data_IF_537663063027
#
_entry.id   IF_537663063027
#
_cell.length_a   1.000
_cell.length_b   1.000
_cell.length_c   1.000
_cell.angle_alpha   90.00
_cell.angle_beta   90.00
_cell.angle_gamma   90.00
#
_symmetry.space_group_name_H-M   'P 1'
#
loop_
_entity.id
_entity.type
_entity.pdbx_description
1 polymer ?
#
# COMPACT_ATOMS: atom_id res chain seq x y z
N UNK A 1 -10.33 -4.69 24.53
CA UNK A 1 -9.04 -5.04 25.36
C UNK A 1 -8.47 -5.45 24.46
N UNK A 2 -6.92 -4.90 24.38
CA UNK A 2 -6.18 -4.74 23.44
C UNK A 2 -4.79 -5.57 23.43
N UNK A 3 -4.55 -6.06 22.49
CA UNK A 3 -3.24 -6.72 22.29
C UNK A 3 -1.73 -5.19 22.80
N UNK A 4 -0.70 -5.87 23.48
CA UNK A 4 0.03 -4.91 23.98
C UNK A 4 1.39 -5.31 23.67
N UNK A 5 2.23 -4.21 23.20
CA UNK A 5 3.59 -4.97 22.76
C UNK A 5 4.96 -4.40 23.29
N UNK A 6 5.10 -4.58 23.94
CA UNK A 6 6.31 -4.34 25.49
C UNK A 6 7.22 -3.63 24.61
N UNK A 7 7.96 -4.44 23.57
CA UNK A 7 9.30 -3.42 22.62
C UNK A 7 9.13 -2.78 21.72
N UNK A 8 7.53 -2.51 21.09
CA UNK A 8 7.20 -1.61 20.63
C UNK A 8 6.55 0.05 21.40
N UNK A 9 7.05 0.29 22.39
CA UNK A 9 6.94 1.16 23.41
C UNK A 9 5.17 1.13 24.09
N UNK A 10 5.28 0.05 24.19
CA UNK A 10 3.79 -0.34 24.89
C UNK A 10 2.38 -0.25 23.79
N UNK A 11 2.88 -0.23 22.43
CA UNK A 11 1.76 0.22 21.53
C UNK A 11 0.91 -1.20 21.71
N UNK A 12 -0.17 -1.08 21.30
CA UNK A 12 -1.58 -1.65 20.96
C UNK A 12 -2.48 -1.52 19.99
N UNK A 13 -2.53 -2.74 19.93
CA UNK A 13 -3.83 -3.25 18.74
C UNK A 13 -4.66 -4.22 19.34
N UNK A 14 -5.94 -3.66 18.46
CA UNK A 14 -7.65 -4.46 18.95
C UNK A 14 -7.07 -5.98 19.13
N UNK A 15 -7.73 -6.77 19.98
CA UNK A 15 -7.69 -8.35 19.50
C UNK A 15 -8.25 -8.50 18.82
N UNK A 16 -9.01 -8.15 18.21
CA UNK A 16 -9.86 -8.64 16.72
C UNK A 16 -8.88 -8.88 15.91
N UNK A 17 -8.09 -7.71 15.68
CA UNK A 17 -7.25 -7.55 14.51
C UNK A 17 -5.97 -8.41 14.87
N UNK A 18 -5.56 -9.07 15.91
CA UNK A 18 -4.45 -9.92 15.63
C UNK A 18 -5.10 -10.93 15.96
N UNK A 19 -6.82 -11.81 15.98
CA UNK A 19 -7.25 -12.45 15.95
C UNK A 19 -7.19 -13.06 14.61
N UNK A 20 -7.58 -12.20 13.43
CA UNK A 20 -7.93 -11.66 12.36
C UNK A 20 -6.30 -12.22 11.62
N UNK A 21 -5.18 -11.51 12.17
CA UNK A 21 -3.43 -11.71 11.52
C UNK A 21 -3.14 -12.98 11.89
N UNK A 22 -3.77 -13.44 12.88
CA UNK A 22 -3.47 -15.02 12.90
C UNK A 22 -4.21 -16.26 11.94
N UNK A 23 -5.06 -15.75 11.78
CA UNK A 23 -6.11 -16.46 10.70
C UNK A 23 -5.80 -16.26 9.70
N UNK A 24 -5.09 -15.23 9.39
CA UNK A 24 -4.65 -14.82 7.85
C UNK A 24 -3.32 -15.55 7.74
N UNK A 25 -2.51 -15.70 8.92
CA UNK A 25 -1.12 -16.07 8.38
C UNK A 25 -1.21 -18.09 8.73
N UNK A 26 -2.05 -18.28 9.50
CA UNK A 26 -2.15 -19.95 8.96
C UNK A 26 -2.39 -20.13 7.88
N UNK A 27 -3.78 -19.23 6.62
CA UNK A 27 -4.22 -19.59 5.70
C UNK A 27 -2.60 -19.13 4.26
N UNK A 28 -2.10 -18.28 5.09
CA UNK A 28 -0.76 -17.59 3.72
C UNK A 28 0.01 -19.09 4.30
N UNK A 29 0.67 -19.32 5.12
CA UNK A 29 2.24 -19.86 5.52
C UNK A 29 2.13 -20.96 6.05
N UNK A 30 0.74 -21.59 6.59
CA UNK A 30 0.79 -22.97 7.47
C UNK A 30 0.51 -24.00 6.20
N UNK A 31 0.98 -25.16 6.62
CA UNK A 31 1.01 -26.33 5.52
C UNK A 31 -0.99 -26.85 5.86
N UNK A 32 -1.06 -26.45 6.86
CA UNK A 32 -2.47 -26.61 7.46
C UNK A 32 -3.30 -25.40 7.57
N UNK A 33 -4.35 -24.63 6.40
CA UNK A 33 -4.85 -23.56 6.04
C UNK A 33 -5.74 -23.64 7.26
N UNK A 34 -6.35 -24.75 7.25
CA UNK A 34 -7.43 -24.68 8.22
C UNK A 34 -7.36 -24.72 9.46
N UNK A 35 -6.02 -25.01 10.34
CA UNK A 35 -5.99 -25.49 11.57
C UNK A 35 -5.52 -24.29 12.15
N UNK A 36 -6.41 -22.98 11.89
CA UNK A 36 -5.97 -21.79 12.57
C UNK A 36 -6.22 -21.55 14.09
N UNK A 37 -7.28 -22.37 14.39
CA UNK A 37 -8.28 -22.28 15.53
C UNK A 37 -6.79 -23.52 16.62
N UNK A 38 -7.06 -24.12 16.66
CA UNK A 38 -6.07 -25.59 17.12
C UNK A 38 -4.11 -25.48 16.96
N UNK A 39 -4.27 -24.65 15.87
CA UNK A 39 -3.03 -25.17 15.18
C UNK A 39 -2.45 -23.99 16.02
N UNK A 40 -0.74 -24.35 16.54
CA UNK A 40 0.31 -23.27 17.08
C UNK A 40 1.17 -23.33 15.80
N UNK A 41 1.81 -21.70 16.51
CA UNK A 41 3.00 -21.64 15.84
C UNK A 41 4.05 -21.04 16.74
N UNK A 42 5.24 -21.42 16.18
CA UNK A 42 6.54 -21.24 16.54
C UNK A 42 6.69 -20.06 17.60
N UNK A 43 6.94 -19.62 18.66
CA UNK A 43 7.43 -18.83 19.37
C UNK A 43 9.38 -18.84 19.19
N UNK A 44 9.42 -17.97 18.41
CA UNK A 44 11.05 -17.45 17.98
C UNK A 44 11.22 -16.49 18.66
N UNK A 45 11.67 -15.90 19.77
CA UNK A 45 12.61 -14.90 20.03
C UNK A 45 13.76 -14.79 19.27
N UNK A 46 13.92 -14.06 18.35
CA UNK A 46 15.15 -14.16 17.39
C UNK A 46 15.35 -12.33 17.37
N UNK A 47 16.68 -11.88 18.24
CA UNK A 47 17.63 -10.95 17.98
C UNK A 47 18.01 -10.43 16.88
N UNK A 48 17.13 -10.27 15.45
CA UNK A 48 17.79 -10.05 14.06
C UNK A 48 16.45 -9.11 13.73
N UNK A 49 17.31 -8.38 12.55
CA UNK A 49 16.32 -7.34 11.45
C UNK A 49 14.93 -8.35 10.87
N UNK A 50 14.07 -8.24 10.63
CA UNK A 50 12.69 -8.51 10.15
C UNK A 50 13.23 -9.31 8.54
N UNK A 51 14.22 -8.65 7.73
CA UNK A 51 14.65 -9.45 6.44
C UNK A 51 15.15 -10.46 6.42
N UNK A 52 16.10 -10.55 7.58
CA UNK A 52 16.60 -11.60 7.91
C UNK A 52 16.20 -12.79 8.40
N UNK A 53 15.05 -12.58 9.29
CA UNK A 53 13.85 -13.69 9.40
C UNK A 53 13.18 -14.42 8.51
N UNK A 54 12.64 -13.56 7.62
CA UNK A 54 11.92 -13.84 6.51
C UNK A 54 12.65 -15.14 5.70
N UNK A 55 14.34 -13.95 5.41
CA UNK A 55 15.59 -15.09 4.26
C UNK A 55 15.49 -16.36 4.98
N UNK A 56 15.44 -16.23 6.11
CA UNK A 56 15.91 -18.06 6.92
C UNK A 56 14.85 -18.64 7.24
N UNK A 57 13.55 -18.34 6.30
CA UNK A 57 12.50 -19.43 6.12
C UNK A 57 11.67 -19.09 7.78
N UNK A 58 11.95 -18.40 8.46
CA UNK A 58 11.15 -17.79 10.19
C UNK A 58 9.69 -17.50 9.71
N UNK A 59 9.06 -17.56 8.71
CA UNK A 59 8.05 -16.38 8.32
C UNK A 59 6.82 -17.12 9.16
N UNK A 60 6.82 -18.13 9.08
CA UNK A 60 5.61 -18.84 10.07
C UNK A 60 6.12 -19.25 11.69
N UNK A 61 6.29 -18.10 12.28
CA UNK A 61 6.83 -17.59 13.56
C UNK A 61 5.57 -16.94 14.38
N UNK A 62 5.45 -16.72 15.48
CA UNK A 62 4.53 -15.57 16.37
C UNK A 62 5.69 -14.00 16.07
N UNK A 63 6.72 -14.11 15.76
CA UNK A 63 8.08 -13.49 15.62
C UNK A 63 7.69 -12.22 14.24
N UNK A 64 7.39 -13.05 13.56
CA UNK A 64 7.27 -12.17 12.27
C UNK A 64 5.45 -11.33 12.29
N UNK A 65 4.82 -12.70 12.89
CA UNK A 65 3.44 -12.01 13.06
C UNK A 65 3.37 -10.77 13.69
N UNK A 66 3.92 -10.97 14.74
CA UNK A 66 3.91 -9.53 15.93
C UNK A 66 5.10 -8.14 15.09
N UNK A 67 5.96 -8.45 14.90
CA UNK A 67 6.66 -7.22 13.94
C UNK A 67 5.73 -6.73 12.39
N UNK A 68 5.23 -7.53 12.58
CA UNK A 68 4.11 -6.99 11.17
C UNK A 68 3.06 -6.03 11.60
N UNK A 69 2.61 -6.35 13.30
CA UNK A 69 1.36 -6.09 13.73
C UNK A 69 1.73 -4.73 14.40
N UNK A 70 3.27 -4.09 14.38
CA UNK A 70 3.76 -2.87 15.21
C UNK A 70 3.97 -1.76 13.80
N UNK A 71 3.88 -0.38 14.29
CA UNK A 71 4.78 0.26 13.34
C UNK A 71 6.51 0.27 12.61
N UNK A 72 6.35 0.42 11.40
CA UNK A 72 7.32 0.14 10.73
C UNK A 72 9.01 0.15 11.95
N UNK A 73 9.03 1.24 12.63
CA UNK A 73 10.05 1.35 13.29
C UNK A 73 10.18 0.76 14.47
N UNK A 74 9.70 -0.50 14.71
CA UNK A 74 10.10 -1.18 15.42
C UNK A 74 9.79 -2.85 15.12
N UNK A 75 10.13 -2.88 13.94
CA UNK A 75 10.07 -3.99 13.06
C UNK A 75 11.36 -5.26 13.18
N UNK A 76 12.62 -4.40 13.01
CA UNK A 76 13.44 -4.65 13.33
C UNK A 76 13.74 -5.60 14.88
N UNK A 77 13.06 -4.85 15.80
CA UNK A 77 13.05 -5.49 17.31
C UNK A 77 12.38 -6.56 17.70
N UNK A 78 12.73 -7.42 18.63
CA UNK A 78 12.18 -8.88 18.91
C UNK A 78 10.38 -8.33 19.55
N UNK A 79 9.39 -9.08 19.04
CA UNK A 79 8.18 -8.71 20.00
C UNK A 79 7.58 -10.07 20.20
N UNK A 80 7.87 -11.08 20.14
CA UNK A 80 7.26 -12.09 20.47
C UNK A 80 8.19 -12.62 22.05
N UNK A 81 7.95 -11.84 22.71
CA UNK A 81 9.10 -12.29 24.59
C UNK A 81 8.53 -12.79 25.50
N UNK A 82 8.53 -13.31 26.42
CA UNK A 82 7.57 -14.20 27.17
C UNK A 82 7.14 -13.31 27.77
N UNK A 83 7.78 -11.51 28.28
CA UNK A 83 6.67 -10.70 28.44
C UNK A 83 5.78 -10.47 27.72
N UNK A 84 5.84 -10.31 26.52
CA UNK A 84 4.73 -10.00 25.54
C UNK A 84 3.52 -11.19 25.66
N UNK A 85 3.82 -12.53 25.94
CA UNK A 85 3.31 -13.56 25.82
C UNK A 85 2.07 -13.36 27.71
N UNK A 86 3.37 -13.19 28.71
CA UNK A 86 2.47 -12.82 29.88
C UNK A 86 1.37 -11.69 29.88
N UNK A 87 1.69 -10.91 28.74
CA UNK A 87 0.40 -9.69 29.36
C UNK A 87 -0.50 -9.98 28.22
N UNK A 88 -0.45 -10.70 27.14
CA UNK A 88 -1.48 -11.14 26.13
C UNK A 88 -2.23 -12.39 26.93
N UNK A 89 -2.46 -12.50 27.54
CA UNK A 89 -3.11 -13.95 28.07
C UNK A 89 -4.72 -14.42 28.06
N UNK A 90 -5.18 -13.30 27.84
CA UNK A 90 -6.32 -13.46 27.04
C UNK A 90 -6.48 -13.55 25.39
N UNK A 91 -5.37 -13.86 24.82
CA UNK A 91 -5.22 -14.10 23.62
C UNK A 91 -4.38 -15.12 23.16
N UNK A 92 -3.15 -15.21 23.69
CA UNK A 92 -2.26 -16.12 23.47
C UNK A 92 -1.80 -17.00 24.47
N UNK A 93 -1.88 -18.21 24.33
CA UNK A 93 -1.43 -19.40 25.61
C UNK A 93 0.08 -20.26 25.09
N UNK A 94 1.12 -20.55 25.99
CA UNK A 94 2.32 -20.94 25.27
C UNK A 94 1.81 -22.73 25.86
N UNK A 95 2.38 -22.97 24.81
CA UNK A 95 2.83 -24.58 24.46
C UNK A 95 4.02 -25.14 24.04
N UNK A 96 3.50 -26.44 23.39
CA UNK A 96 4.73 -26.95 22.48
C UNK A 96 4.47 -27.48 21.65
N UNK A 97 5.45 -27.54 20.55
CA UNK A 97 5.41 -28.24 18.89
C UNK A 97 6.11 -28.96 19.26
N UNK A 98 6.05 -30.40 18.28
CA UNK A 98 7.38 -31.03 17.65
C UNK A 98 7.60 -30.89 15.97
N UNK A 99 8.89 -29.92 16.26
CA UNK A 99 9.37 -30.02 15.05
C UNK A 99 9.59 -30.84 14.20
N UNK A 100 9.59 -30.74 13.05
CA UNK A 100 9.51 -31.88 12.21
C UNK A 100 10.94 -32.23 11.72
N UNK A 101 11.86 -30.85 11.47
CA UNK A 101 13.16 -31.43 10.83
C UNK A 101 14.25 -31.96 11.62
N UNK A 102 13.99 -31.55 13.45
CA UNK A 102 14.58 -31.89 13.98
C UNK A 102 14.23 -32.67 15.19
N UNK A 103 12.62 -33.35 15.10
CA UNK A 103 12.20 -34.19 16.37
C UNK A 103 12.12 -33.49 17.38
N UNK A 104 12.27 -32.34 18.19
CA UNK A 104 12.65 -31.49 19.10
C UNK A 104 11.17 -30.92 19.58
N UNK A 105 10.90 -30.52 21.26
CA UNK A 105 9.84 -29.92 21.19
C UNK A 105 10.29 -28.63 21.21
N UNK A 106 9.52 -27.61 20.47
CA UNK A 106 10.25 -25.97 20.35
C UNK A 106 8.89 -25.60 20.68
N UNK A 107 9.33 -24.42 21.63
CA UNK A 107 8.05 -23.26 21.85
C UNK A 107 7.23 -22.69 21.01
N UNK A 108 5.80 -22.70 21.47
CA UNK A 108 5.07 -22.27 20.41
C UNK A 108 4.17 -21.79 20.99
N UNK A 109 3.04 -21.04 20.39
CA UNK A 109 2.32 -20.16 20.86
C UNK A 109 0.35 -20.78 20.27
N UNK A 110 -0.44 -20.82 20.53
CA UNK A 110 -1.65 -20.79 20.20
C UNK A 110 -3.00 -19.61 20.85
N UNK A 111 -3.86 -19.88 20.04
CA UNK A 111 -5.23 -19.00 20.60
C UNK A 111 -5.71 -19.71 21.82
N UNK A 112 -5.81 -18.48 22.52
CA UNK A 112 -6.91 -19.45 23.93
C UNK A 112 -8.18 -19.45 23.35
N UNK A 113 -8.91 -20.48 23.95
CA UNK A 113 -10.72 -20.34 24.23
C UNK A 113 -11.59 -19.36 24.04
N UNK A 114 -11.13 -18.34 25.49
CA UNK A 114 -11.05 -16.74 25.57
C UNK A 114 -11.57 -15.94 24.11
N UNK A 115 -9.98 -16.09 23.13
CA UNK A 115 -10.35 -15.24 22.35
C UNK A 115 -10.78 -16.29 21.06
N UNK A 116 -10.87 -17.14 21.08
CA UNK A 116 -11.81 -18.17 19.88
C UNK A 116 -13.46 -17.50 20.42
N UNK A 117 -13.73 -17.52 21.39
CA UNK A 117 -15.05 -17.10 21.90
C UNK A 117 -15.42 -15.75 21.62
N UNK A 118 -14.41 -14.88 21.48
CA UNK A 118 -14.90 -13.89 21.71
C UNK A 118 -15.08 -13.10 19.98
N UNK A 119 -13.57 -14.24 19.31
CA UNK A 119 -13.98 -14.18 17.80
C UNK A 119 -15.73 -14.04 16.97
N UNK A 120 -15.77 -15.49 17.66
CA UNK A 120 -17.04 -16.11 17.55
C UNK A 120 -18.18 -15.32 17.69
N UNK A 121 -17.96 -14.29 19.02
CA UNK A 121 -18.93 -13.36 19.54
C UNK A 121 -18.92 -12.41 18.38
N UNK A 122 -18.13 -12.02 17.70
CA UNK A 122 -18.07 -11.01 15.92
C UNK A 122 -19.32 -10.98 15.06
N UNK A 123 -19.93 -10.19 14.83
CA UNK A 123 -20.63 -10.15 13.53
C UNK A 123 -19.62 -10.75 12.72
N UNK A 124 -20.44 -11.62 11.77
CA UNK A 124 -19.52 -11.28 9.91
C UNK A 124 -19.18 -10.40 9.88
N UNK A 125 -19.62 -9.58 9.53
CA UNK A 125 -19.36 -8.19 8.91
C UNK A 125 -17.91 -7.54 10.05
N UNK A 126 -17.89 -7.22 11.24
CA UNK A 126 -17.21 -7.21 11.61
C UNK A 126 -15.22 -7.94 11.91
N UNK A 127 -15.60 -9.57 11.46
CA UNK A 127 -14.76 -10.35 11.43
C UNK A 127 -14.10 -10.43 10.33
N UNK A 128 -14.88 -9.78 8.69
CA UNK A 128 -14.84 -9.75 7.67
C UNK A 128 -13.58 -8.36 7.54
N UNK A 129 -14.17 -7.51 8.28
CA UNK A 129 -13.39 -6.15 8.20
C UNK A 129 -12.25 -6.18 8.96
N UNK A 130 -12.32 -6.81 10.41
CA UNK A 130 -11.04 -7.42 10.54
C UNK A 130 -10.00 -8.19 10.12
N UNK A 131 -10.67 -9.32 8.97
CA UNK A 131 -9.71 -9.68 7.69
C UNK A 131 -9.31 -9.02 6.72
N UNK A 132 -10.06 -8.11 6.32
CA UNK A 132 -9.40 -6.98 5.65
C UNK A 132 -8.28 -6.31 5.93
N UNK A 133 -8.50 -5.73 7.09
CA UNK A 133 -7.47 -5.10 7.99
C UNK A 133 -5.99 -5.75 8.09
N UNK A 134 -5.67 -6.89 8.14
CA UNK A 134 -5.48 -8.13 8.42
C UNK A 134 -4.56 -8.76 7.20
N UNK A 135 -5.39 -9.12 6.11
CA UNK A 135 -4.71 -9.09 4.84
C UNK A 135 -4.03 -7.43 4.06
N UNK A 136 -4.67 -6.31 4.64
CA UNK A 136 -4.02 -5.75 4.05
C UNK A 136 -2.41 -5.20 4.51
N UNK A 137 -2.31 -5.23 6.16
CA UNK A 137 -0.79 -5.56 6.76
C UNK A 137 0.05 -6.44 6.11
N UNK A 138 -0.09 -7.37 5.10
CA UNK A 138 0.72 -8.46 4.40
C UNK A 138 0.84 -8.37 3.27
N UNK A 139 -0.28 -8.49 2.82
CA UNK A 139 0.11 -7.02 1.16
C UNK A 139 0.46 -5.67 1.34
N UNK A 140 0.94 -5.12 2.11
CA UNK A 140 1.02 -3.67 1.69
C UNK A 140 2.91 -3.63 2.09
N UNK A 141 3.41 -2.52 1.23
CA UNK A 141 4.67 -2.63 1.93
C UNK A 141 5.20 -2.77 3.11
N UNK A 142 6.02 -3.68 3.38
CA UNK A 142 6.74 -3.86 4.88
C UNK A 142 8.03 -3.07 4.62
N UNK A 143 7.43 -1.27 5.01
CA UNK A 143 8.66 -0.89 5.61
C UNK A 143 9.03 -1.21 7.28
N UNK A 144 10.66 -1.55 7.02
CA UNK A 144 11.53 -1.64 8.33
C UNK A 144 12.97 -0.34 7.91
N UNK A 145 13.27 -0.57 9.69
CA UNK A 145 14.94 -0.11 9.80
C UNK A 145 15.62 -0.43 8.85
N UNK A 146 15.82 -1.49 8.88
CA UNK A 146 16.65 -1.49 7.64
C UNK A 146 16.46 -1.68 6.03
N UNK A 147 17.85 -0.88 5.42
CA UNK A 147 17.48 -0.76 4.06
C UNK A 147 17.21 -2.02 3.04
N UNK A 148 17.17 -3.14 3.62
CA UNK A 148 17.11 -4.52 3.17
C UNK A 148 15.49 -4.71 2.94
N UNK A 149 15.49 -5.32 1.64
CA UNK A 149 13.95 -5.44 0.85
C UNK A 149 13.51 -7.08 2.13
N UNK A 150 12.10 -6.74 2.89
CA UNK A 150 11.51 -7.46 3.81
C UNK A 150 10.51 -8.38 2.59
N UNK A 151 10.62 -9.42 1.87
CA UNK A 151 9.90 -10.32 1.31
C UNK A 151 8.98 -11.16 1.57
N UNK A 152 8.08 -11.41 1.77
CA UNK A 152 7.09 -12.21 2.36
C UNK A 152 6.78 -13.34 1.54
N UNK A 153 6.03 -13.10 0.39
CA UNK A 153 5.79 -14.21 -0.72
C UNK A 153 7.17 -13.85 -1.73
N UNK A 154 6.98 -15.23 -1.80
CA UNK A 154 8.70 -16.19 -2.53
C UNK A 154 8.15 -14.74 -3.55
N UNK A 155 9.82 -14.41 -4.22
CA UNK A 155 10.25 -13.39 -4.21
C UNK A 155 10.11 -14.20 -6.41
N UNK A 156 9.86 -13.26 -7.14
CA UNK A 156 10.01 -13.46 -8.33
C UNK A 156 10.36 -11.76 -9.39
N UNK A 157 11.19 -11.92 -10.29
CA UNK A 157 12.03 -10.63 -10.59
C UNK A 157 10.75 -10.59 -12.01
N UNK A 158 10.14 -9.55 -11.90
CA UNK A 158 9.29 -9.39 -13.31
C UNK A 158 10.00 -8.47 -14.43
N UNK A 159 10.47 -8.44 -15.49
CA UNK A 159 10.49 -7.95 -16.65
C UNK A 159 9.78 -7.43 -17.60
N UNK A 160 9.39 -5.76 -17.81
CA UNK A 160 8.21 -5.09 -18.39
C UNK A 160 8.93 -5.34 -20.28
N UNK A 161 7.84 -5.87 -21.04
CA UNK A 161 8.29 -5.74 -22.27
C UNK A 161 9.02 -7.18 -22.91
N UNK A 162 8.56 -7.88 -22.14
CA UNK A 162 9.01 -9.52 -22.31
C UNK A 162 8.45 -9.83 -23.52
N UNK A 163 6.93 -9.33 -23.23
CA UNK A 163 5.60 -9.86 -24.22
C UNK A 163 5.29 -8.91 -24.94
N UNK A 164 5.27 -7.37 -24.79
CA UNK A 164 4.23 -6.54 -25.71
C UNK A 164 5.15 -4.97 -25.40
N UNK A 165 5.56 -4.87 -26.98
CA UNK A 165 6.51 -3.75 -27.28
C UNK A 165 5.50 -2.40 -27.51
N UNK A 166 6.01 -1.41 -26.51
CA UNK A 166 4.96 -0.37 -26.51
C UNK A 166 4.32 0.31 -28.28
N UNK A 167 3.28 0.84 -28.00
CA UNK A 167 2.61 0.99 -29.51
C UNK A 167 3.21 2.34 -30.51
N UNK A 168 3.82 3.33 -29.79
CA UNK A 168 4.96 4.32 -29.82
C UNK A 168 5.81 4.57 -28.35
N UNK A 169 6.96 4.91 -29.43
CA UNK A 169 8.54 5.01 -28.99
C UNK A 169 8.52 6.70 -29.30
N UNK A 170 8.13 7.56 -28.40
CA UNK A 170 8.86 9.23 -28.90
C UNK A 170 10.23 8.97 -29.35
N UNK A 171 10.96 10.00 -30.10
CA UNK A 171 12.15 10.30 -30.47
C UNK A 171 12.65 10.97 -29.29
N UNK A 172 13.95 10.68 -29.52
CA UNK A 172 15.47 10.94 -28.27
C UNK A 172 14.85 12.15 -27.95
N UNK A 173 14.98 13.55 -29.06
CA UNK A 173 14.93 14.76 -28.28
C UNK A 173 13.27 15.06 -28.30
N UNK A 174 12.32 14.08 -28.15
CA UNK A 174 11.18 14.84 -27.45
C UNK A 174 10.72 15.17 -26.40
N UNK A 175 9.66 15.76 -26.10
CA UNK A 175 9.51 16.12 -24.84
C UNK A 175 8.64 15.04 -23.55
N UNK A 176 9.03 15.54 -22.37
CA UNK A 176 8.58 14.64 -21.62
C UNK A 176 7.11 14.25 -21.36
N UNK A 177 6.42 15.41 -22.14
CA UNK A 177 4.61 15.61 -22.30
C UNK A 177 4.65 13.94 -23.40
N UNK A 178 5.71 13.73 -24.22
CA UNK A 178 5.55 12.99 -25.33
C UNK A 178 5.76 11.50 -24.80
N UNK A 179 6.44 11.36 -24.08
CA UNK A 179 6.70 10.07 -23.15
C UNK A 179 5.68 9.88 -22.15
N UNK A 180 5.20 11.09 -21.54
CA UNK A 180 3.91 10.90 -20.71
C UNK A 180 2.70 10.23 -21.64
N UNK A 181 2.98 10.86 -22.55
CA UNK A 181 1.49 10.59 -23.29
C UNK A 181 1.46 9.04 -24.35
N UNK A 182 2.92 8.66 -24.98
CA UNK A 182 3.19 7.37 -25.52
C UNK A 182 3.09 6.34 -23.86
N UNK A 183 3.42 6.12 -22.77
CA UNK A 183 3.05 6.02 -21.24
C UNK A 183 1.45 5.21 -21.34
N UNK A 184 0.63 6.52 -21.78
CA UNK A 184 -0.61 6.32 -21.61
C UNK A 184 -1.42 5.57 -22.30
N UNK A 185 -0.89 5.57 -23.46
CA UNK A 185 -1.69 4.74 -24.81
C UNK A 185 -0.94 3.21 -24.18
N UNK A 186 0.51 2.87 -23.95
CA UNK A 186 0.97 1.46 -23.47
C UNK A 186 -0.13 0.94 -22.33
N UNK A 187 0.03 1.56 -21.23
CA UNK A 187 -0.94 0.92 -19.98
C UNK A 187 -2.30 0.96 -21.44
N UNK A 188 -3.09 1.69 -21.92
CA UNK A 188 -4.47 1.22 -22.45
C UNK A 188 -4.22 -0.24 -23.14
N UNK A 189 -3.09 -0.45 -23.56
CA UNK A 189 -2.95 -1.67 -24.48
C UNK A 189 -2.23 -2.62 -24.06
N UNK A 190 -1.76 -2.36 -23.56
CA UNK A 190 -1.39 -3.41 -22.96
C UNK A 190 -2.04 -4.35 -22.10
N UNK A 191 -1.80 -5.66 -22.29
CA UNK A 191 -2.94 -6.75 -21.37
C UNK A 191 -2.09 -6.83 -20.14
N UNK A 192 -3.06 -6.95 -18.91
CA UNK A 192 -2.70 -6.73 -17.48
C UNK A 192 -3.72 -8.00 -16.72
N UNK A 193 -3.17 -8.85 -16.31
CA UNK A 193 -3.36 -10.03 -15.85
C UNK A 193 -2.94 -9.72 -13.92
N UNK A 194 -4.70 -9.37 -13.35
CA UNK A 194 -4.86 -9.54 -11.64
C UNK A 194 -4.29 -10.68 -11.40
N UNK A 195 -3.42 -10.46 -10.07
CA UNK A 195 -2.49 -11.18 -9.50
C UNK A 195 -2.98 -11.16 -8.40
N UNK A 196 -3.66 -12.06 -6.95
CA UNK A 196 -3.23 -12.24 -6.07
C UNK A 196 -2.61 -13.38 -5.19
N UNK A 197 -1.02 -13.01 -4.45
CA UNK A 197 -0.38 -14.17 -4.20
C UNK A 197 0.50 -14.79 -5.24
N UNK A 198 0.36 -14.36 -6.57
CA UNK A 198 0.92 -14.92 -7.52
C UNK A 198 0.29 -15.71 -8.31
N UNK A 199 -1.06 -15.72 -7.96
CA UNK A 199 -1.93 -16.60 -8.81
C UNK A 199 -2.79 -15.83 -9.59
N UNK A 200 -3.28 -15.51 -10.69
CA UNK A 200 -4.25 -15.33 -11.91
C UNK A 200 -5.72 -14.82 -10.77
N UNK A 201 -6.39 -14.37 -10.73
CA UNK A 201 -7.60 -13.42 -10.67
C UNK A 201 -8.09 -13.11 -11.54
N UNK A 202 -9.44 -13.45 -11.94
CA UNK A 202 -10.30 -13.56 -13.05
C UNK A 202 -9.78 -13.52 -14.47
N UNK A 203 -10.39 -13.17 -16.04
CA UNK A 203 -9.68 -12.74 -17.18
C UNK A 203 -8.43 -11.61 -17.19
N UNK A 204 -7.54 -12.00 -18.25
CA UNK A 204 -7.02 -10.57 -18.25
C UNK A 204 -7.14 -9.08 -18.85
N UNK A 205 -7.12 -8.37 -18.38
CA UNK A 205 -7.43 -7.53 -19.27
C UNK A 205 -6.49 -6.12 -19.53
N UNK A 206 -7.15 -5.27 -20.47
CA UNK A 206 -6.91 -4.27 -20.79
C UNK A 206 -7.50 -2.73 -21.11
N UNK A 207 -7.07 -2.10 -21.53
CA UNK A 207 -7.75 -0.64 -20.94
C UNK A 207 -7.05 -0.01 -19.52
N UNK A 208 -7.27 1.50 -19.68
CA UNK A 208 -7.45 1.98 -17.93
C UNK A 208 -8.56 1.86 -17.40
N UNK A 209 -9.78 1.79 -18.09
CA UNK A 209 -11.24 1.58 -17.90
C UNK A 209 -11.19 -0.21 -16.90
N UNK A 210 -10.75 -0.88 -17.70
CA UNK A 210 -11.25 -2.53 -17.31
C UNK A 210 -10.15 -2.75 -16.45
N UNK A 211 -8.93 -2.56 -16.55
CA UNK A 211 -8.25 -1.85 -15.61
C UNK A 211 -8.57 -1.66 -13.79
N UNK A 212 -9.38 -0.82 -14.29
CA UNK A 212 -9.52 0.14 -12.67
C UNK A 212 -11.09 -0.91 -12.32
N UNK A 213 -12.05 -1.43 -13.56
CA UNK A 213 -13.18 -2.36 -13.39
C UNK A 213 -12.20 -3.78 -12.46
N UNK A 214 -10.87 -3.96 -12.90
CA UNK A 214 -10.76 -5.45 -12.22
C UNK A 214 -9.49 -5.23 -10.53
N UNK A 215 -9.91 -4.43 -10.54
CA UNK A 215 -9.02 -3.36 -8.92
C UNK A 215 -10.12 -3.94 -7.68
N UNK A 216 -8.30 -4.33 -7.32
CA UNK A 216 -9.31 -5.12 -5.51
C UNK A 216 -8.37 -4.64 -4.58
N UNK A 217 -8.56 -4.28 -3.42
CA UNK A 217 -7.57 -4.46 -2.34
C UNK A 217 -8.05 -4.34 -1.26
N UNK A 218 -7.67 -5.35 -0.05
CA UNK A 218 -6.19 -6.45 -0.21
C UNK A 218 -6.40 -7.12 -1.05
N UNK A 219 -7.54 -7.80 -1.07
CA UNK A 219 -7.95 -9.29 -1.69
C UNK A 219 -9.30 -9.38 -2.93
N UNK A 220 -9.46 -10.20 -3.94
CA UNK A 220 -9.74 -10.24 -4.74
C UNK A 220 -11.87 -10.21 -4.12
N UNK A 221 -12.15 -10.77 -3.41
CA UNK A 221 -13.23 -10.12 -2.71
C UNK A 221 -13.98 -9.10 -2.55
N UNK A 222 -13.17 -8.03 -2.44
CA UNK A 222 -13.01 -6.55 -2.20
C UNK A 222 -12.64 -6.04 -3.22
N UNK A 223 -13.58 -5.83 -4.03
CA UNK A 223 -13.37 -5.16 -5.53
C UNK A 223 -13.45 -3.94 -5.45
N UNK A 224 -13.34 -3.16 -6.45
CA UNK A 224 -13.56 -1.98 -6.88
C UNK A 224 -14.82 -0.96 -6.64
N UNK A 225 -16.10 -2.23 -5.72
CA UNK A 225 -17.13 -1.05 -5.47
C UNK A 225 -16.76 -1.36 -3.82
N UNK A 226 -16.80 -2.54 -4.04
CA UNK A 226 -16.46 -2.56 -1.99
C UNK A 226 -15.61 -1.83 -1.69
N UNK A 227 -14.47 -1.56 -2.00
CA UNK A 227 -13.23 -0.96 -1.26
C UNK A 227 -13.49 0.85 -1.40
N UNK A 228 -13.94 1.21 -2.64
CA UNK A 228 -14.68 2.71 -3.16
C UNK A 228 -15.58 2.90 -1.67
N UNK A 229 -16.86 2.19 -1.43
CA UNK A 229 -17.75 1.89 -0.17
C UNK A 229 -17.01 2.07 0.73
N UNK A 230 -15.75 1.13 1.17
CA UNK A 230 -15.48 1.46 2.29
C UNK A 230 -13.97 2.83 2.58
N UNK A 231 -13.92 3.25 1.40
CA UNK A 231 -12.86 4.41 1.19
C UNK A 231 -13.51 5.73 1.35
N UNK A 232 -15.07 5.90 0.92
CA UNK A 232 -15.68 6.83 0.85
C UNK A 232 -15.82 7.71 2.09
N UNK A 233 -15.78 6.60 3.05
CA UNK A 233 -16.17 7.81 4.70
C UNK A 233 -14.36 8.60 4.87
N UNK A 234 -13.26 7.49 4.58
CA UNK A 234 -12.09 7.94 4.33
C UNK A 234 -11.71 9.69 4.02
N UNK A 235 -11.93 9.25 2.80
CA UNK A 235 -11.85 10.48 1.81
C UNK A 235 -13.34 11.57 1.88
N UNK A 236 -13.92 11.75 2.46
CA UNK A 236 -15.29 12.28 2.64
C UNK A 236 -14.04 13.49 4.15
N UNK A 237 -14.12 12.58 5.24
CA UNK A 237 -12.92 13.28 5.68
C UNK A 237 -12.23 13.89 5.87
N UNK A 238 -11.07 13.13 5.58
CA UNK A 238 -9.73 13.76 4.94
C UNK A 238 -10.15 15.42 4.43
N UNK A 239 -10.88 15.29 3.54
CA UNK A 239 -11.43 16.46 2.46
C UNK A 239 -11.60 17.45 3.74
N UNK A 240 -12.83 17.14 4.70
CA UNK A 240 -13.22 18.21 5.59
C UNK A 240 -11.83 18.69 6.53
N UNK A 241 -11.24 17.50 6.49
CA UNK A 241 -9.80 18.48 7.52
C UNK A 241 -8.85 19.32 6.45
N UNK A 242 -8.59 18.68 5.28
CA UNK A 242 -8.25 19.82 4.52
C UNK A 242 -8.46 20.89 3.84
N UNK A 243 -10.07 21.28 4.07
CA UNK A 243 -10.78 21.75 4.06
C UNK A 243 -10.55 23.64 5.45
N UNK A 244 -10.63 22.87 6.55
CA UNK A 244 -10.33 23.25 7.74
C UNK A 244 -8.82 23.98 7.54
N UNK A 245 -7.76 23.00 7.41
CA UNK A 245 -6.54 23.65 6.85
C UNK A 245 -6.21 25.05 6.14
N UNK A 246 -7.13 24.62 4.83
CA UNK A 246 -6.93 25.41 3.94
C UNK A 246 -8.11 27.05 4.56
N UNK A 247 -8.61 26.69 5.51
CA UNK A 247 -9.37 28.01 6.15
C UNK A 247 -8.48 28.91 6.92
N UNK A 248 -7.67 28.23 7.75
CA UNK A 248 -6.79 28.62 8.23
C UNK A 248 -7.38 28.94 9.91
N UNK A 249 -8.66 27.67 10.40
CA UNK A 249 -9.34 28.54 11.43
C UNK A 249 -8.46 27.47 12.64
N UNK A 250 -8.73 28.01 13.54
CA UNK A 250 -8.40 27.00 14.84
C UNK A 250 -8.97 25.57 14.98
N UNK A 251 -8.07 24.44 14.80
CA UNK A 251 -8.60 23.46 15.13
C UNK A 251 -9.24 23.35 16.29
N UNK A 252 -11.18 22.65 16.75
CA UNK A 252 -11.69 22.63 17.98
C UNK A 252 -11.15 21.47 18.54
N UNK A 253 -11.58 20.62 19.84
CA UNK A 253 -11.43 19.44 20.37
C UNK A 253 -11.67 18.54 19.46
N UNK A 254 -13.10 18.62 18.85
CA UNK A 254 -13.54 17.73 17.75
C UNK A 254 -12.63 17.12 16.29
N UNK A 255 -12.59 18.82 15.95
CA UNK A 255 -11.51 18.63 14.79
C UNK A 255 -10.11 17.82 14.81
N UNK A 256 -9.52 17.89 16.60
CA UNK A 256 -8.28 17.19 16.56
C UNK A 256 -8.65 15.73 16.80
N UNK A 257 -9.58 15.33 17.53
CA UNK A 257 -10.30 13.99 17.24
C UNK A 257 -10.46 13.12 16.07
N UNK A 258 -11.17 14.06 15.21
CA UNK A 258 -11.69 13.66 14.07
C UNK A 258 -10.12 13.47 13.25
N UNK A 259 -9.07 13.97 13.08
CA UNK A 259 -7.81 14.08 12.76
C UNK A 259 -7.31 12.79 13.39
N UNK A 260 -6.76 12.80 14.14
CA UNK A 260 -6.42 11.31 15.09
C UNK A 260 -6.97 9.98 14.47
N UNK A 261 -8.53 10.05 14.83
CA UNK A 261 -9.50 9.01 14.14
C UNK A 261 -9.02 8.66 12.62
N UNK A 262 -9.38 9.87 11.59
CA UNK A 262 -9.42 9.65 10.25
C UNK A 262 -8.00 9.00 9.86
N UNK A 263 -6.54 9.66 10.49
CA UNK A 263 -5.43 9.02 10.38
C UNK A 263 -5.51 7.80 10.57
N UNK A 264 -5.68 7.17 11.82
CA UNK A 264 -5.51 5.81 12.12
C UNK A 264 -6.07 5.20 11.48
N UNK A 265 -7.20 5.13 10.94
CA UNK A 265 -8.35 4.18 10.25
C UNK A 265 -7.88 4.39 8.48
N UNK A 266 -7.21 5.65 8.07
CA UNK A 266 -6.28 4.97 7.03
C UNK A 266 -5.12 4.68 6.95
N UNK A 267 -4.73 4.35 8.15
CA UNK A 267 -3.20 3.60 8.18
C UNK A 267 -4.02 1.71 8.16
N UNK A 268 -5.21 1.92 9.13
CA UNK A 268 -5.36 0.59 9.07
C UNK A 268 -6.24 -0.33 7.88
N UNK A 269 -6.59 0.80 7.35
CA UNK A 269 -6.84 0.51 5.75
C UNK A 269 -6.07 -0.11 4.81
N UNK A 270 -5.31 1.24 4.33
CA UNK A 270 -3.88 0.40 3.96
C UNK A 270 -2.61 -0.60 4.46
N UNK A 271 -2.90 -0.78 5.60
CA UNK A 271 -2.28 -1.90 6.45
C UNK A 271 -0.99 -1.31 6.96
N UNK A 272 -0.71 0.12 6.89
CA UNK A 272 0.40 0.58 7.40
C UNK A 272 0.82 1.60 8.62
N UNK A 273 0.02 0.49 10.01
CA UNK A 273 0.52 1.32 11.50
C UNK A 273 1.57 2.42 11.36
N UNK A 274 1.23 3.44 12.04
CA UNK A 274 2.16 4.50 12.39
C UNK A 274 2.08 4.76 13.87
N UNK A 275 3.16 5.66 14.07
CA UNK A 275 3.53 6.15 15.55
C UNK A 275 3.47 7.45 15.55
N UNK A 276 2.66 7.89 16.56
CA UNK A 276 3.16 9.74 16.69
C UNK A 276 1.39 10.02 15.64
N UNK A 277 0.65 9.41 15.25
CA UNK A 277 -0.94 9.71 15.19
C UNK A 277 -1.63 11.09 15.94
N UNK A 278 -0.94 12.17 15.98
CA UNK A 278 -1.54 13.31 16.68
C UNK A 278 -2.13 14.02 15.62
N UNK A 279 -3.06 14.97 16.24
CA UNK A 279 -3.61 15.97 15.17
C UNK A 279 -2.74 16.85 14.71
N UNK A 280 -1.56 17.04 15.38
CA UNK A 280 -0.82 17.99 14.92
C UNK A 280 0.43 17.67 13.68
N UNK A 281 0.31 16.45 13.60
CA UNK A 281 1.48 15.59 12.62
C UNK A 281 0.16 15.29 11.53
N UNK A 282 -1.25 15.34 11.87
CA UNK A 282 -1.88 15.07 10.57
C UNK A 282 -2.09 17.00 10.15
N UNK A 283 -2.08 17.47 10.69
CA UNK A 283 -2.40 19.00 10.16
C UNK A 283 -1.06 19.53 9.13
N UNK A 284 0.24 19.41 9.91
CA UNK A 284 1.14 19.60 9.22
C UNK A 284 1.80 18.88 7.76
N UNK A 285 1.42 17.57 7.59
CA UNK A 285 0.95 16.73 6.60
C UNK A 285 0.17 17.25 5.44
N UNK A 286 -1.21 17.40 5.99
CA UNK A 286 -2.14 17.97 5.14
C UNK A 286 -1.95 19.49 4.77
N UNK A 287 -0.88 20.60 5.11
CA UNK A 287 -0.71 21.75 5.20
C UNK A 287 0.40 21.88 4.37
N UNK A 288 1.40 20.80 4.68
CA UNK A 288 2.48 20.55 3.28
C UNK A 288 1.78 20.20 2.03
N UNK A 289 0.79 19.13 2.03
CA UNK A 289 0.06 18.68 0.73
C UNK A 289 -0.33 20.33 0.70
N UNK A 290 -1.18 20.81 1.03
CA UNK A 290 -1.73 21.72 0.61
C UNK A 290 -0.94 23.13 -0.43
N UNK A 291 -0.11 23.70 0.59
CA UNK A 291 1.07 24.40 0.20
C UNK A 291 2.12 24.01 -0.85
N UNK A 292 2.13 23.00 -0.83
CA UNK A 292 3.07 22.50 -2.26
C UNK A 292 4.60 22.46 -1.43
N UNK A 293 4.93 22.55 -0.18
CA UNK A 293 6.57 23.11 0.32
C UNK A 293 6.98 21.41 -0.04
N UNK A 294 8.00 22.27 -0.70
CA UNK A 294 9.00 21.51 -1.30
C UNK A 294 9.93 20.96 -0.15
N UNK A 295 10.18 21.93 1.06
CA UNK A 295 11.02 21.94 2.61
C UNK A 295 10.38 21.19 3.51
N UNK A 296 9.36 20.89 3.82
CA UNK A 296 8.63 20.22 4.56
C UNK A 296 8.76 19.56 4.92
N UNK A 297 9.46 19.43 6.73
CA UNK A 297 9.61 17.86 7.36
C UNK A 297 8.78 16.95 8.41
N UNK A 298 7.48 17.51 7.94
CA UNK A 298 5.94 17.20 8.13
C UNK A 298 6.46 15.07 7.54
N UNK A 299 5.88 14.62 8.56
CA UNK A 299 5.60 12.90 8.44
C UNK A 299 5.56 12.67 7.05
N UNK A 300 6.40 11.32 6.70
CA UNK A 300 5.95 11.38 5.70
C UNK A 300 7.09 9.45 5.25
N UNK A 301 6.03 8.67 5.05
CA UNK A 301 6.13 7.46 4.23
C UNK A 301 4.73 7.43 3.35
N UNK A 302 5.16 5.79 2.78
CA UNK A 302 3.64 5.56 2.36
C UNK A 302 2.60 5.81 2.93
N UNK A 303 2.02 5.57 4.05
CA UNK A 303 1.13 6.08 5.06
C UNK A 303 0.35 7.39 5.07
N UNK A 304 1.54 7.84 5.14
CA UNK A 304 1.13 9.67 5.50
C UNK A 304 1.22 9.83 3.68
N UNK A 305 1.74 9.68 2.64
CA UNK A 305 1.52 9.83 1.70
C UNK A 305 0.09 9.58 1.22
N UNK A 306 -0.19 8.44 1.32
CA UNK A 306 -1.52 8.10 1.24
C UNK A 306 -3.01 9.00 2.27
N UNK A 307 -3.29 9.08 3.56
CA UNK A 307 -3.70 10.23 3.98
C UNK A 307 -3.75 11.92 3.26
N UNK A 308 -2.51 12.21 2.82
CA UNK A 308 -2.25 13.43 1.86
C UNK A 308 -3.05 13.38 0.61
N UNK A 309 -3.00 12.15 -0.54
CA UNK A 309 -3.67 11.55 -1.55
C UNK A 309 -5.15 11.69 -1.36
N UNK A 310 -5.61 11.48 -0.17
CA UNK A 310 -6.83 11.00 0.02
C UNK A 310 -7.52 12.53 0.18
N UNK A 311 -6.56 13.99 1.60
CA UNK A 311 -7.11 14.87 1.70
C UNK A 311 -7.40 15.17 0.28
N UNK A 312 -6.06 15.33 -0.54
CA UNK A 312 -5.68 16.26 -1.64
C UNK A 312 -7.32 16.08 -3.21
N UNK A 313 -7.94 14.43 -2.72
CA UNK A 313 -8.96 14.38 -2.88
C UNK A 313 -10.05 15.85 -3.75
N UNK A 314 -9.87 16.88 -2.72
CA UNK A 314 -11.03 17.66 -3.05
C UNK A 314 -10.47 18.57 -3.75
N UNK A 315 -9.55 18.77 -3.87
CA UNK A 315 -8.77 19.61 -4.51
C UNK A 315 -8.70 19.38 -6.53
N UNK A 316 -9.68 18.03 -6.78
CA UNK A 316 -9.45 18.03 -8.70
C UNK A 316 -9.96 19.22 -9.09
N UNK A 317 -9.88 19.17 -10.29
CA UNK A 317 -10.66 20.29 -10.91
C UNK A 317 -10.44 21.34 -10.71
N UNK A 318 -10.10 21.95 -9.48
CA UNK A 318 -9.47 23.63 -9.18
C UNK A 318 -8.20 23.83 -9.57
N UNK A 319 -8.12 25.34 -10.30
CA UNK A 319 -6.93 25.46 -10.91
C UNK A 319 -5.81 25.69 -10.39
N UNK A 320 -5.76 26.19 -9.45
CA UNK A 320 -4.49 26.56 -8.64
C UNK A 320 -4.41 25.41 -7.60
N UNK A 321 -4.45 24.01 -7.34
CA UNK A 321 -4.59 23.19 -6.23
C UNK A 321 -4.33 22.24 -7.18
N UNK A 322 -3.16 21.14 -6.40
CA UNK A 322 -2.72 20.02 -6.84
C UNK A 322 -3.35 18.88 -5.98
N UNK A 323 -3.97 18.05 -6.82
CA UNK A 323 -4.44 16.50 -6.14
C UNK A 323 -3.08 15.83 -6.39
N UNK A 324 -2.49 15.30 -4.89
CA UNK A 324 -1.91 14.19 -4.98
C UNK A 324 -2.38 12.83 -5.37
N UNK A 325 -1.18 11.98 -5.59
CA UNK A 325 -1.48 10.60 -5.66
C UNK A 325 -0.31 9.92 -4.30
N UNK A 326 -0.71 9.19 -3.74
CA UNK A 326 0.10 8.33 -3.09
C UNK A 326 1.23 7.11 -4.09
N UNK A 327 2.32 8.37 -3.59
CA UNK A 327 3.80 7.69 -4.93
C UNK A 327 4.06 6.78 -3.72
N UNK A 328 3.95 5.29 -3.66
CA UNK A 328 4.29 4.36 -3.05
C UNK A 328 4.99 3.16 -4.01
N UNK A 329 5.22 2.33 -3.46
CA UNK A 329 5.90 1.28 -4.67
C UNK A 329 5.92 1.03 -5.72
N UNK A 330 3.91 0.44 -5.50
CA UNK A 330 3.83 0.40 -6.47
C UNK A 330 3.24 0.99 -7.51
N UNK A 331 2.49 2.35 -7.20
CA UNK A 331 2.48 3.18 -8.30
C UNK A 331 4.11 3.52 -8.88
N UNK A 332 5.06 3.89 -7.58
CA UNK A 332 6.23 4.17 -9.10
C UNK A 332 7.26 3.17 -9.95
N UNK A 333 6.34 1.58 -9.19
CA UNK A 333 7.52 0.58 -10.60
C UNK A 333 6.45 0.88 -11.56
N UNK A 334 4.88 0.84 -11.51
CA UNK A 334 4.06 0.72 -13.10
C UNK A 334 4.86 2.35 -13.70
N UNK A 335 4.71 3.78 -12.86
CA UNK A 335 5.38 4.53 -14.05
C UNK A 335 6.73 4.51 -14.56
N UNK A 336 7.76 4.41 -13.45
CA UNK A 336 9.25 4.43 -13.82
C UNK A 336 9.94 3.26 -14.56
N UNK A 337 9.02 1.65 -14.21
CA UNK A 337 9.34 0.96 -15.24
C UNK A 337 9.21 1.06 -16.81
N UNK A 338 8.22 1.64 -17.24
CA UNK A 338 7.13 1.94 -18.75
C UNK A 338 8.24 3.27 -19.10
N UNK A 339 8.50 4.37 -17.77
CA UNK A 339 9.18 5.74 -18.93
C UNK A 339 10.45 5.25 -19.01
N UNK A 340 11.12 4.26 -18.14
CA UNK A 340 12.45 3.85 -18.18
C UNK A 340 12.71 3.46 -19.75
N UNK A 341 11.79 1.99 -20.05
CA UNK A 341 11.58 1.36 -21.02
C UNK A 341 11.66 2.10 -22.25
N UNK A 342 10.58 3.43 -22.38
CA UNK A 342 10.21 4.08 -23.45
C UNK A 342 11.59 4.93 -23.47
N UNK A 343 12.47 5.84 -22.77
CA UNK A 343 13.24 6.21 -22.58
C UNK A 343 14.60 5.61 -23.27
N UNK A 344 14.99 4.15 -22.95
CA UNK A 344 16.11 3.41 -23.41
C UNK A 344 15.84 3.23 -25.13
N UNK A 345 14.59 2.70 -25.56
CA UNK A 345 14.39 2.24 -26.73
C UNK A 345 14.46 3.53 -27.30
N UNK A 346 14.00 4.86 -27.01
CA UNK A 346 14.15 6.26 -27.38
C UNK A 346 15.75 6.61 -27.72
N UNK A 347 16.69 5.73 -27.05
CA UNK A 347 18.05 5.89 -26.95
C UNK A 347 18.76 6.71 -26.53
N UNK A 348 18.10 7.46 -24.87
CA UNK A 348 18.70 7.47 -23.95
C UNK A 348 19.46 6.78 -23.09
N UNK A 349 20.58 6.92 -22.73
CA UNK A 349 21.13 6.18 -21.85
C UNK A 349 21.87 6.06 -20.45
N UNK A 350 21.00 8.08 -20.72
CA UNK A 350 20.98 8.99 -19.12
C UNK A 350 20.09 9.56 -18.22
N UNK A 351 19.74 9.28 -17.42
CA UNK A 351 18.07 10.07 -17.18
C UNK A 351 18.93 11.53 -17.26
N UNK A 352 19.56 12.06 -16.95
CA UNK A 352 19.97 13.85 -17.02
C UNK A 352 18.58 14.33 -16.34
N UNK A 353 17.95 14.92 -16.84
CA UNK A 353 17.13 16.55 -15.80
C UNK A 353 15.57 15.40 -16.60
N UNK A 354 15.81 15.03 -17.36
CA UNK A 354 14.40 14.39 -17.83
C UNK A 354 13.41 13.73 -16.33
N UNK A 355 12.22 14.35 -16.15
CA UNK A 355 11.40 13.70 -15.02
C UNK A 355 11.99 14.27 -13.59
N UNK A 356 11.97 15.46 -13.23
CA UNK A 356 12.78 15.50 -12.01
C UNK A 356 12.19 15.87 -10.92
N UNK A 357 12.90 15.24 -9.75
CA UNK A 357 12.27 14.53 -8.55
C UNK A 357 11.79 13.41 -8.57
N UNK A 358 11.48 13.10 -9.78
CA UNK A 358 10.33 11.50 -9.99
C UNK A 358 11.35 10.49 -9.51
N UNK A 359 10.96 9.60 -8.72
CA UNK A 359 12.28 8.78 -8.32
C UNK A 359 12.01 7.28 -7.81
N UNK A 360 12.21 6.18 -7.72
CA UNK A 360 11.84 5.09 -7.06
C UNK A 360 11.57 4.82 -5.62
N UNK A 361 10.22 4.08 -5.19
CA UNK A 361 10.27 4.04 -4.21
C UNK A 361 10.14 2.17 -3.93
N UNK A 362 11.32 1.82 -2.59
CA UNK A 362 11.92 0.25 -2.45
C UNK A 362 10.10 -0.12 -1.60
N UNK A 363 9.93 -1.47 -3.19
CA UNK A 363 8.80 -2.33 -2.71
C UNK A 363 9.22 -3.12 -1.62
N UNK A 364 8.68 -2.86 -0.89
CA UNK A 364 8.97 -4.53 0.86
C UNK A 364 7.47 -5.13 0.85
N UNK A 365 7.13 -5.71 -0.87
CA UNK A 365 6.25 -6.57 -0.22
C UNK A 365 5.95 -7.19 -1.74
N UNK A 366 5.42 -8.48 -1.93
CA UNK A 366 5.59 -9.22 -3.31
C UNK A 366 7.00 -9.54 -3.92
N UNK A 367 6.25 -9.47 -5.76
CA UNK A 367 7.67 -9.85 -6.67
C UNK A 367 8.17 -8.73 -7.15
N UNK A 368 9.00 -8.00 -6.36
CA UNK A 368 9.19 -6.07 -6.64
C UNK A 368 10.06 -5.76 -6.94
N UNK A 369 11.53 -6.05 -6.97
CA UNK A 369 12.54 -5.51 -7.18
C UNK A 369 12.39 -5.77 -9.03
N UNK A 370 12.06 -4.36 -9.55
CA UNK A 370 12.26 -4.28 -10.59
C UNK A 370 13.72 -3.86 -11.33
N UNK A 371 14.36 -4.37 -12.01
CA UNK A 371 15.29 -3.71 -12.55
C UNK A 371 15.26 -2.58 -13.17
N UNK A 372 16.12 -1.44 -13.27
CA UNK A 372 16.23 -0.40 -14.30
C UNK A 372 16.78 -0.23 -14.99
N UNK A 373 17.13 0.55 -16.39
CA UNK A 373 18.52 0.43 -16.99
C UNK A 373 18.82 1.81 -16.98
N UNK A 374 18.37 2.64 -16.72
CA UNK A 374 18.56 4.10 -16.13
C UNK A 374 18.60 4.08 -14.73
N UNK A 375 19.58 5.13 -13.99
CA UNK A 375 19.78 5.31 -12.81
C UNK A 375 18.66 6.62 -12.04
N UNK A 376 17.83 5.93 -11.60
CA UNK A 376 16.59 6.67 -11.24
C UNK A 376 17.15 7.26 -9.70
N UNK A 377 16.72 8.17 -9.38
CA UNK A 377 17.34 8.42 -7.70
C UNK A 377 15.94 7.93 -6.89
N UNK A 378 16.11 7.95 -5.54
CA UNK A 378 15.30 7.09 -4.79
C UNK A 378 14.46 8.51 -4.05
N UNK A 379 13.38 8.08 -4.79
CA UNK A 379 12.28 9.02 -4.22
C UNK A 379 11.35 8.65 -2.84
N UNK A 380 11.58 7.89 -2.47
CA UNK A 380 10.95 7.45 -0.96
C UNK A 380 11.37 8.59 -0.08
N UNK A 381 9.99 8.96 0.95
CA UNK A 381 9.82 9.59 2.18
C UNK A 381 10.28 11.59 1.36
N UNK A 382 10.45 11.81 0.46
CA UNK A 382 10.54 13.09 -0.39
C UNK A 382 9.17 13.60 -0.73
N UNK A 383 8.78 14.93 -0.26
CA UNK A 383 7.70 15.90 -0.12
C UNK A 383 7.85 16.28 -2.06
N UNK A 384 9.07 16.72 -2.36
CA UNK A 384 9.33 17.26 -4.00
C UNK A 384 8.68 15.82 -4.78
N UNK A 385 9.32 14.72 -4.82
CA UNK A 385 8.60 13.45 -5.37
C UNK A 385 7.21 13.61 -5.62
N UNK A 386 6.52 13.66 -4.27
CA UNK A 386 5.21 13.38 -4.22
C UNK A 386 4.69 14.53 -5.36
N UNK A 387 4.90 15.82 -5.12
CA UNK A 387 4.74 16.68 -5.59
C UNK A 387 4.55 16.68 -6.94
N UNK A 388 6.33 16.09 -7.62
CA UNK A 388 6.10 16.34 -9.25
C UNK A 388 5.27 14.77 -9.51
N UNK A 389 5.25 14.13 -9.13
CA UNK A 389 4.39 12.71 -8.99
C UNK A 389 2.85 13.42 -9.79
N UNK A 390 2.35 13.78 -8.57
CA UNK A 390 1.10 14.73 -8.84
C UNK A 390 1.05 15.39 -9.90
N UNK A 391 1.97 16.24 -10.03
CA UNK A 391 2.11 16.93 -11.59
C UNK A 391 1.81 15.85 -12.49
N UNK A 392 2.78 14.92 -12.64
CA UNK A 392 2.70 13.73 -13.79
C UNK A 392 1.48 12.88 -13.76
N UNK A 393 0.76 12.78 -12.76
CA UNK A 393 -0.71 11.98 -13.03
C UNK A 393 -1.94 13.25 -13.58
N UNK A 394 -1.50 14.49 -13.35
CA UNK A 394 -2.52 15.58 -13.86
C UNK A 394 -1.93 15.44 -15.09
N UNK A 395 -1.35 15.39 -15.73
CA UNK A 395 -0.84 15.06 -17.17
C UNK A 395 -1.05 13.53 -17.92
N UNK A 396 -1.13 12.54 -16.99
CA UNK A 396 -1.89 11.65 -17.36
C UNK A 396 -2.93 11.32 -17.80
N UNK A 397 -3.98 12.73 -16.67
CA UNK A 397 -5.65 12.67 -16.34
C UNK A 397 -6.09 13.53 -17.41
N UNK A 398 -5.26 14.57 -17.81
CA UNK A 398 -5.72 15.28 -18.96
C UNK A 398 -5.26 14.70 -20.42
N UNK A 399 -4.68 13.91 -20.64
CA UNK A 399 -4.02 13.38 -22.04
C UNK A 399 -5.57 12.03 -21.57
N UNK A 400 -5.79 11.18 -20.81
CA UNK A 400 -6.66 10.50 -20.54
C UNK A 400 -8.26 11.63 -20.87
N UNK A 401 -8.29 12.44 -20.61
CA UNK A 401 -9.81 12.99 -20.87
C UNK A 401 -10.00 13.99 -22.23
N UNK A 402 -8.65 14.12 -22.80
CA UNK A 402 -8.32 15.43 -23.88
C UNK A 402 -8.17 14.67 -25.56
N UNK A 403 -7.65 13.74 -25.13
CA UNK A 403 -7.02 12.91 -26.41
C UNK A 403 -8.02 12.19 -27.58
N UNK A 404 -8.22 12.62 -28.65
CA UNK A 404 -9.30 12.36 -29.42
C UNK A 404 -8.61 11.10 -30.29
N UNK A 405 -9.06 10.64 -31.33
CA UNK A 405 -8.66 9.29 -32.03
C UNK A 405 -8.50 10.12 -33.81
N UNK A 406 -8.73 9.28 -34.30
CA UNK A 406 -8.85 9.79 -35.59
C UNK A 406 -10.10 10.44 -36.62
N UNK A 407 -11.31 10.03 -35.56
CA UNK A 407 -12.65 10.39 -36.19
C UNK A 407 -12.82 11.36 -35.31
N UNK A 408 -12.58 12.19 -34.10
CA UNK A 408 -12.03 13.15 -33.13
C UNK A 408 -12.89 13.14 -32.00
N UNK A 409 -13.76 11.44 -31.93
CA UNK A 409 -13.99 11.04 -30.70
C UNK A 409 -13.00 10.67 -29.31
N UNK A 410 -13.18 10.68 -28.31
CA UNK A 410 -12.15 10.64 -27.06
C UNK A 410 -11.76 9.09 -27.39
N UNK A 411 -10.07 9.32 -27.46
CA UNK A 411 -9.53 8.09 -27.62
C UNK A 411 -9.24 6.87 -26.48
N UNK A 412 -9.22 7.95 -25.12
CA UNK A 412 -9.64 6.53 -24.11
C UNK A 412 -10.86 6.50 -23.48
N UNK A 413 -11.52 5.37 -22.70
CA UNK A 413 -12.92 5.05 -22.01
C UNK A 413 -13.02 6.01 -20.94
N UNK A 414 -14.12 6.53 -20.66
CA UNK A 414 -14.04 7.54 -19.60
C UNK A 414 -14.15 6.97 -18.22
N UNK A 415 -13.57 7.34 -17.33
CA UNK A 415 -13.54 6.27 -16.06
C UNK A 415 -14.61 5.63 -15.62
N UNK A 416 -15.04 4.82 -14.54
CA UNK A 416 -16.15 4.25 -14.24
C UNK A 416 -16.50 4.47 -12.61
N UNK A 417 -17.39 4.89 -12.45
CA UNK A 417 -17.40 4.77 -11.42
C UNK A 417 -18.22 3.22 -10.79
N UNK A 418 -17.54 3.21 -9.62
CA UNK A 418 -18.73 2.01 -8.67
C UNK A 418 -19.72 2.12 -8.67
N UNK A 419 -20.30 3.18 -9.15
CA UNK A 419 -22.24 3.04 -9.25
C UNK A 419 -22.42 2.63 -10.92
N UNK A 420 -21.41 2.16 -11.67
CA UNK A 420 -21.74 2.01 -13.31
C UNK A 420 -22.20 3.28 -14.12
N UNK A 421 -21.90 4.22 -13.26
CA UNK A 421 -21.77 5.64 -14.62
C UNK A 421 -20.37 5.90 -14.37
N UNK A 422 -20.15 6.64 -15.39
CA UNK A 422 -19.25 7.53 -15.94
C UNK A 422 -18.67 8.69 -16.04
N UNK A 423 -17.41 8.94 -15.73
CA UNK A 423 -16.87 10.81 -15.56
C UNK A 423 -15.76 10.72 -15.86
N UNK A 424 -15.06 12.31 -16.27
CA UNK A 424 -13.72 12.15 -16.52
C UNK A 424 -12.31 11.79 -15.60
N UNK A 425 -11.63 11.22 -16.10
CA UNK A 425 -10.34 10.70 -15.10
C UNK A 425 -10.29 11.51 -14.11
N UNK A 426 -9.69 11.45 -13.13
CA UNK A 426 -9.09 11.99 -12.16
C UNK A 426 -8.03 11.45 -11.38
N UNK A 427 -7.35 11.90 -10.99
CA UNK A 427 -5.73 11.69 -9.79
C UNK A 427 -6.16 10.62 -9.17
N UNK A 428 -7.29 10.05 -8.39
CA UNK A 428 -7.42 8.70 -7.77
C UNK A 428 -7.78 7.49 -8.77
N UNK A 429 -8.40 7.82 -9.54
CA UNK A 429 -8.88 6.84 -10.67
C UNK A 429 -7.91 6.49 -11.05
N UNK A 430 -6.74 7.12 -11.84
CA UNK A 430 -5.33 7.17 -12.19
C UNK A 430 -4.39 6.08 -10.97
N UNK A 431 -4.21 6.95 -10.14
CA UNK A 431 -3.86 6.24 -8.30
C UNK A 431 -4.52 4.80 -8.52
N UNK A 432 -5.38 4.40 -8.90
CA UNK A 432 -6.02 2.72 -8.72
C UNK A 432 -5.54 1.96 -9.42
N UNK A 433 -5.40 2.32 -10.74
CA UNK A 433 -4.59 1.57 -11.85
C UNK A 433 -3.23 1.42 -11.69
N UNK A 434 -2.53 2.76 -11.40
CA UNK A 434 -1.29 2.67 -11.12
C UNK A 434 -0.84 1.55 -10.11
N UNK A 435 -1.39 1.97 -8.88
CA UNK A 435 -1.26 0.79 -7.96
C UNK A 435 -1.90 -0.24 -7.71
N UNK A 436 -2.55 -0.95 -8.81
CA UNK A 436 -3.12 -2.34 -9.21
C UNK A 436 -2.17 -2.70 -10.07
N UNK A 437 -1.70 -2.14 -11.38
CA UNK A 437 -0.83 -2.62 -12.04
C UNK A 437 0.67 -2.66 -11.54
N UNK A 438 1.39 -2.19 -10.70
CA UNK A 438 2.34 -2.25 -9.99
C UNK A 438 2.61 -3.29 -9.17
N UNK A 439 1.23 -4.06 -9.08
CA UNK A 439 1.37 -5.34 -8.24
C UNK A 439 2.04 -6.43 -8.73
#
# INVERSE_FOLDING_TARGET
MHITFVNAGNFQVQRALYIAAWKVWFKRFSDDHYAWREGKIPVHYIDKPLHELIANNYRFSVEVLTRLMVPWSYRDRPQASDEFLKLNPAVLRTTQLLCPDTGNNIDAARLTDQALDYWDSLTYNEQDLYLNFAEARIQADIESPSDENCILDDGGVEIIGDDIYPPIIPDKDASDDEFIRALVAWIDEDPFQPLYQRQPVGEAVSSWHDRLMAFFWPKPRTGYLEYTYSASPLVYRAGLLMDLVASGAEWTRDDKVLAEKTASEVFMFTGMPQREVTWQNVQAVLKTALDQDYKSTAKMNSGWVYLASLATSCCEGKPDALPLISWNSRCSSSLISRLDFLLVEAGIDKLGDRFPHIGTVPGWGGTRPRTYSLNWPSGYRSWPTVFEAGKLVQKIVHFLNTETDKNGKLKYRQMPLAGGETVPWTSRGVQLVLFFDGY
#
